data_IF_823361789536
#
_entry.id   IF_823361789536
#
_cell.length_a   1.000
_cell.length_b   1.000
_cell.length_c   1.000
_cell.angle_alpha   90.00
_cell.angle_beta   90.00
_cell.angle_gamma   90.00
#
_symmetry.space_group_name_H-M   'P 1'
#
loop_
_entity.id
_entity.type
_entity.pdbx_description
1 polymer ?
#
# COMPACT_ATOMS: atom_id res chain seq x y z
N UNK A 1 -71.33 28.42 -3.67
CA UNK A 1 -71.25 27.11 -3.34
C UNK A 1 -70.07 26.44 -4.10
N UNK A 2 -68.94 26.29 -3.31
CA UNK A 2 -67.48 25.48 -3.98
C UNK A 2 -67.00 24.43 -2.93
N UNK A 3 -67.45 22.89 -2.88
CA UNK A 3 -67.90 22.59 -1.72
C UNK A 3 -67.35 20.99 -2.66
N UNK A 4 -66.42 20.81 -1.96
CA UNK A 4 -65.74 19.43 -1.78
C UNK A 4 -65.74 17.31 -2.49
N UNK A 5 -65.95 17.70 -3.83
CA UNK A 5 -65.55 16.78 -4.98
C UNK A 5 -64.55 15.84 -5.06
N UNK A 6 -63.15 16.55 -4.97
CA UNK A 6 -61.96 16.22 -4.55
C UNK A 6 -61.25 15.52 -3.21
N UNK A 7 -61.44 15.91 -2.22
CA UNK A 7 -61.78 15.53 -0.96
C UNK A 7 -62.51 14.30 -0.98
N UNK A 8 -63.40 13.93 -1.62
CA UNK A 8 -64.28 12.75 -1.33
C UNK A 8 -63.46 11.52 -2.11
N UNK A 9 -63.10 12.03 -3.58
CA UNK A 9 -62.19 11.37 -4.25
C UNK A 9 -60.88 10.99 -3.67
N UNK A 10 -60.42 11.78 -2.84
CA UNK A 10 -59.24 11.33 -2.12
C UNK A 10 -59.29 10.48 -1.01
N UNK A 11 -60.47 10.72 -0.40
CA UNK A 11 -61.29 10.24 0.79
C UNK A 11 -61.77 8.46 0.51
N UNK A 12 -62.31 8.22 -1.03
CA UNK A 12 -62.36 7.04 -1.02
C UNK A 12 -61.46 6.44 -1.97
N UNK A 13 -60.49 6.77 -2.58
CA UNK A 13 -59.11 6.40 -2.58
C UNK A 13 -58.28 5.95 -1.51
N UNK A 14 -58.29 6.39 -0.27
CA UNK A 14 -57.68 6.39 0.87
C UNK A 14 -58.31 5.10 1.21
N UNK A 15 -59.53 5.63 2.02
CA UNK A 15 -60.06 4.21 1.96
C UNK A 15 -59.86 3.15 1.41
N UNK A 16 -60.33 3.25 0.15
CA UNK A 16 -60.12 1.71 -0.78
C UNK A 16 -58.69 1.50 -0.47
N UNK A 17 -57.46 2.10 0.08
CA UNK A 17 -56.18 1.23 0.16
C UNK A 17 -56.13 1.18 1.67
N UNK A 18 -57.24 1.66 2.13
CA UNK A 18 -56.81 0.68 4.00
C UNK A 18 -57.96 -0.50 3.93
N UNK A 19 -59.15 -0.40 3.22
CA UNK A 19 -59.55 -1.94 3.65
C UNK A 19 -58.85 -2.91 2.37
N UNK A 20 -58.13 -3.98 2.73
CA UNK A 20 -57.76 -5.00 2.44
C UNK A 20 -58.59 -5.43 1.17
N UNK A 21 -58.56 -5.03 0.15
CA UNK A 21 -59.70 -5.46 -0.55
C UNK A 21 -58.42 -5.21 -2.29
N UNK A 22 -57.63 -5.21 -2.05
CA UNK A 22 -56.63 -5.58 -2.71
C UNK A 22 -56.36 -7.15 -3.07
N UNK A 23 -56.49 -7.51 -4.17
CA UNK A 23 -56.00 -8.84 -4.63
C UNK A 23 -54.40 -9.09 -4.54
N UNK A 24 -54.45 -10.62 -3.76
CA UNK A 24 -53.34 -10.79 -3.90
C UNK A 24 -52.16 -10.52 -4.91
N UNK A 25 -52.46 -10.61 -6.54
CA UNK A 25 -51.19 -10.05 -7.56
C UNK A 25 -51.66 -8.44 -6.98
N UNK A 26 -52.36 -8.15 -7.15
CA UNK A 26 -52.17 -6.23 -7.09
C UNK A 26 -50.87 -5.92 -6.17
N UNK A 27 -51.28 -6.61 -4.71
CA UNK A 27 -50.03 -6.10 -3.90
C UNK A 27 -48.69 -6.74 -4.12
N UNK A 28 -49.00 -8.08 -4.89
CA UNK A 28 -47.27 -8.03 -5.35
C UNK A 28 -46.80 -7.63 -6.26
N UNK A 29 -47.28 -6.90 -6.96
CA UNK A 29 -47.37 -6.43 -8.22
C UNK A 29 -46.63 -4.62 -7.48
N UNK A 30 -47.68 -4.19 -6.72
CA UNK A 30 -47.04 -3.33 -5.86
C UNK A 30 -46.20 -2.97 -4.89
N UNK A 31 -45.93 -4.07 -4.40
CA UNK A 31 -44.39 -4.72 -3.63
C UNK A 31 -43.08 -4.64 -4.89
N UNK A 32 -43.17 -5.28 -6.12
CA UNK A 32 -42.06 -5.54 -6.64
C UNK A 32 -41.70 -4.45 -7.47
N UNK A 33 -43.16 -3.25 -7.92
CA UNK A 33 -42.97 -1.92 -8.51
C UNK A 33 -42.16 -0.80 -7.49
N UNK A 34 -42.16 -1.12 -5.89
CA UNK A 34 -42.16 -0.12 -5.04
C UNK A 34 -40.32 -0.86 -4.70
N UNK A 35 -40.26 -1.99 -4.64
CA UNK A 35 -39.02 -2.39 -4.60
C UNK A 35 -37.80 -2.32 -5.77
N UNK A 36 -38.24 -2.09 -7.01
CA UNK A 36 -37.58 -1.67 -8.31
C UNK A 36 -37.26 0.04 -8.43
N UNK A 37 -38.02 0.32 -7.68
CA UNK A 37 -37.84 1.61 -7.97
C UNK A 37 -36.85 2.08 -6.73
N UNK A 38 -36.93 1.63 -5.72
CA UNK A 38 -36.18 1.67 -3.94
C UNK A 38 -34.00 1.29 -4.68
N UNK A 39 -34.64 -0.16 -5.11
CA UNK A 39 -33.19 -0.48 -5.53
C UNK A 39 -32.51 0.31 -6.77
N UNK A 40 -33.60 1.55 -7.80
CA UNK A 40 -32.77 1.98 -8.62
C UNK A 40 -32.43 3.80 -8.16
N UNK A 41 -32.81 3.90 -7.07
CA UNK A 41 -32.92 5.19 -6.20
C UNK A 41 -31.75 4.58 -5.20
N UNK A 42 -31.24 3.57 -4.62
CA UNK A 42 -30.25 3.53 -4.01
C UNK A 42 -28.66 3.36 -4.73
N UNK A 43 -29.26 2.84 -6.41
CA UNK A 43 -28.39 2.63 -7.45
C UNK A 43 -27.54 3.79 -7.64
N UNK A 44 -28.16 5.02 -7.60
CA UNK A 44 -27.82 6.25 -8.57
C UNK A 44 -27.05 6.91 -7.10
N UNK A 45 -26.99 6.84 -5.74
CA UNK A 45 -26.07 7.65 -5.01
C UNK A 45 -24.99 7.26 -4.87
N UNK A 46 -24.61 6.36 -5.25
CA UNK A 46 -23.22 5.91 -5.09
C UNK A 46 -22.60 6.21 -6.33
N UNK A 47 -23.13 7.18 -6.96
CA UNK A 47 -22.28 7.23 -7.88
C UNK A 47 -21.30 8.82 -8.01
N UNK A 48 -20.84 8.80 -6.97
CA UNK A 48 -19.67 10.21 -6.92
C UNK A 48 -18.29 9.88 -6.52
N UNK A 49 -17.91 10.04 -7.08
CA UNK A 49 -15.69 10.76 -7.28
C UNK A 49 -15.14 9.81 -8.75
N UNK A 50 -15.40 10.36 -9.72
CA UNK A 50 -14.38 10.39 -10.73
C UNK A 50 -13.61 11.42 -10.08
N UNK A 51 -12.36 11.10 -9.61
CA UNK A 51 -10.61 12.24 -9.78
C UNK A 51 -10.24 11.39 -10.68
N UNK A 52 -9.98 12.83 -12.05
CA UNK A 52 -9.91 12.70 -13.18
C UNK A 52 -8.22 12.91 -13.01
N UNK A 53 -7.38 11.18 -12.51
CA UNK A 53 -5.74 11.68 -12.44
C UNK A 53 -5.52 11.27 -13.83
N UNK A 54 -4.93 11.87 -15.08
CA UNK A 54 -4.02 11.53 -16.12
C UNK A 54 -2.98 11.56 -15.31
N UNK A 55 -2.26 10.03 -16.16
CA UNK A 55 -0.65 10.70 -16.28
C UNK A 55 -0.56 9.33 -17.09
N UNK A 56 -0.62 8.95 -18.67
CA UNK A 56 0.37 7.73 -18.94
C UNK A 56 1.75 7.20 -18.57
N UNK A 57 2.30 7.15 -17.56
CA UNK A 57 3.68 6.40 -17.25
C UNK A 57 3.67 5.18 -16.99
N UNK A 58 4.28 4.44 -18.11
CA UNK A 58 4.58 3.29 -18.06
C UNK A 58 5.92 2.86 -17.34
N UNK A 59 5.50 3.33 -15.84
CA UNK A 59 6.38 2.43 -14.71
C UNK A 59 6.57 1.32 -14.79
N UNK A 60 7.81 0.62 -15.34
CA UNK A 60 8.54 -0.41 -15.40
C UNK A 60 8.49 -0.80 -13.95
N UNK A 61 7.80 -2.10 -13.62
CA UNK A 61 7.85 -2.76 -12.30
C UNK A 61 8.77 -3.20 -11.57
N UNK A 62 9.07 -1.71 -10.38
CA UNK A 62 10.21 -1.51 -9.64
C UNK A 62 10.13 -2.94 -9.39
N UNK A 63 11.54 -3.37 -9.44
CA UNK A 63 11.83 -4.41 -8.33
C UNK A 63 11.62 -4.42 -6.48
N UNK A 64 10.94 -5.25 -6.52
CA UNK A 64 10.86 -5.08 -4.35
C UNK A 64 12.06 -5.09 -4.44
N UNK A 65 12.26 -4.17 -3.79
CA UNK A 65 13.82 -3.63 -3.12
C UNK A 65 13.23 -4.34 -1.41
N UNK A 66 13.68 -5.62 -1.45
CA UNK A 66 14.12 -6.10 -0.12
C UNK A 66 14.73 -5.14 0.69
N UNK A 67 14.30 -4.28 1.70
CA UNK A 67 15.43 -3.61 2.39
C UNK A 67 15.72 -4.50 3.61
N UNK A 68 17.20 -4.71 3.21
CA UNK A 68 18.07 -5.14 4.15
C UNK A 68 18.48 -3.91 5.10
N UNK A 69 17.85 -4.20 6.20
CA UNK A 69 18.39 -3.24 7.30
C UNK A 69 19.99 -3.07 7.32
N UNK A 70 20.63 -2.18 6.92
CA UNK A 70 21.85 -1.63 6.46
C UNK A 70 22.68 -1.49 8.03
N UNK A 71 23.46 -2.56 8.69
CA UNK A 71 24.02 -1.42 9.86
C UNK A 71 24.42 -0.32 9.96
N UNK A 72 24.52 0.73 11.10
CA UNK A 72 25.02 1.75 11.26
C UNK A 72 26.57 1.95 10.87
N UNK A 73 26.93 2.94 10.79
CA UNK A 73 28.07 2.11 9.36
C UNK A 73 29.09 3.77 9.59
N UNK A 74 30.51 4.14 9.92
CA UNK A 74 31.43 5.52 9.99
C UNK A 74 32.51 5.03 9.39
N UNK A 75 33.00 5.92 8.23
CA UNK A 75 34.39 5.83 7.21
C UNK A 75 34.87 6.74 7.87
N UNK A 76 36.79 6.59 8.38
CA UNK A 76 37.58 7.62 8.30
C UNK A 76 39.12 7.39 7.13
N UNK A 77 39.33 8.25 6.83
CA UNK A 77 41.25 7.84 6.30
C UNK A 77 42.02 8.90 6.21
N UNK A 78 43.23 8.79 6.09
CA UNK A 78 44.36 9.38 6.28
C UNK A 78 45.17 8.94 5.55
N UNK A 79 46.16 9.36 5.12
CA UNK A 79 47.70 9.12 3.82
C UNK A 79 47.97 7.19 4.36
N UNK A 80 47.97 7.38 5.92
CA UNK A 80 48.49 5.93 6.46
C UNK A 80 47.70 4.67 6.23
N UNK A 81 46.18 4.91 6.59
CA UNK A 81 45.23 4.34 7.45
C UNK A 81 43.95 4.61 6.77
N UNK A 82 42.75 3.33 6.64
CA UNK A 82 41.53 3.68 5.79
C UNK A 82 40.89 2.98 7.49
N UNK A 83 39.49 3.74 7.59
CA UNK A 83 38.76 2.60 8.81
C UNK A 83 37.74 3.09 8.71
N UNK A 84 36.99 1.74 8.77
CA UNK A 84 35.20 1.61 8.72
C UNK A 84 34.79 1.24 10.56
N UNK A 85 33.99 2.25 10.71
CA UNK A 85 33.25 1.53 11.99
C UNK A 85 32.04 0.87 12.05
N UNK A 86 31.54 -0.43 12.26
CA UNK A 86 30.48 -0.97 12.00
C UNK A 86 29.67 -1.05 13.16
N UNK A 87 28.67 -0.75 13.36
CA UNK A 87 27.67 -0.83 15.14
C UNK A 87 26.72 -2.20 14.59
N UNK A 88 27.23 -3.22 15.45
CA UNK A 88 26.83 -4.06 15.31
C UNK A 88 26.03 -4.91 16.88
N UNK A 89 24.75 -4.66 16.89
CA UNK A 89 24.14 -4.99 18.20
C UNK A 89 24.90 -3.73 19.48
N UNK A 90 25.30 -4.13 20.61
CA UNK A 90 26.46 -4.23 21.46
C UNK A 90 27.82 -3.60 20.71
N UNK A 91 28.13 -4.16 20.12
CA UNK A 91 29.65 -4.14 19.71
C UNK A 91 30.02 -3.60 18.56
N UNK A 92 30.88 -2.29 18.71
CA UNK A 92 31.56 -1.59 17.33
C UNK A 92 32.78 -2.38 16.91
N UNK A 93 32.77 -2.84 15.48
CA UNK A 93 33.24 -3.61 14.96
C UNK A 93 34.02 -2.78 14.30
N UNK A 94 35.53 -2.54 14.36
CA UNK A 94 36.35 -1.60 13.44
C UNK A 94 37.06 -1.97 12.48
N UNK A 95 37.40 -2.05 11.32
CA UNK A 95 38.00 -2.45 10.40
C UNK A 95 39.27 -1.52 10.22
N UNK A 96 40.41 -1.58 9.48
CA UNK A 96 41.88 -1.51 9.52
C UNK A 96 42.54 -1.73 8.82
N UNK A 97 42.58 -0.76 7.75
CA UNK A 97 43.44 -1.45 6.53
C UNK A 97 44.55 -0.28 5.74
N UNK A 98 45.94 -0.85 4.98
CA UNK A 98 46.67 0.71 4.99
C UNK A 98 45.79 1.13 3.70
N UNK A 99 46.16 2.48 3.48
CA UNK A 99 45.28 2.69 3.06
C UNK A 99 46.12 3.16 1.21
N UNK A 100 47.25 2.78 1.26
CA UNK A 100 48.04 2.57 0.06
C UNK A 100 47.50 1.44 -0.82
N UNK A 101 47.62 0.23 0.16
CA UNK A 101 47.80 -0.97 -0.32
C UNK A 101 46.30 -1.89 0.11
N UNK A 102 45.58 -1.58 0.93
CA UNK A 102 44.46 -2.09 1.61
C UNK A 102 44.51 -3.50 2.44
N UNK A 103 45.80 -3.53 2.58
CA UNK A 103 46.18 -4.80 3.66
C UNK A 103 45.90 -4.42 4.98
N UNK A 104 45.27 -5.87 5.91
CA UNK A 104 44.78 -5.46 7.22
C UNK A 104 45.74 -5.24 8.46
N UNK A 105 45.81 -4.26 8.78
CA UNK A 105 46.87 -3.80 10.22
C UNK A 105 46.86 -4.33 11.25
N UNK A 106 47.06 -5.02 11.54
CA UNK A 106 47.32 -5.53 12.68
C UNK A 106 48.59 -5.32 13.92
N UNK A 107 47.98 -5.75 14.97
CA UNK A 107 49.05 -5.57 16.33
C UNK A 107 48.10 -4.04 16.68
N UNK A 108 47.54 -3.02 16.04
CA UNK A 108 47.19 -1.40 16.06
C UNK A 108 46.40 -1.51 17.31
N UNK A 109 47.03 -0.32 18.49
CA UNK A 109 45.99 -0.13 19.98
C UNK A 109 45.27 0.94 19.21
N UNK A 110 44.25 0.93 19.36
CA UNK A 110 42.72 1.99 18.79
C UNK A 110 42.28 2.65 20.20
N UNK A 111 42.35 3.49 20.35
CA UNK A 111 41.73 4.07 21.25
C UNK A 111 40.29 5.13 20.54
N UNK A 112 39.50 4.82 21.09
CA UNK A 112 37.46 5.95 20.72
C UNK A 112 37.54 6.91 21.71
N UNK A 113 37.43 7.87 21.19
CA UNK A 113 36.40 8.69 22.17
C UNK A 113 35.45 9.60 20.99
N UNK A 114 33.96 9.49 22.11
CA UNK A 114 32.92 10.65 21.66
C UNK A 114 32.67 11.77 22.18
N UNK A 115 34.20 12.43 22.20
CA UNK A 115 33.80 13.77 23.04
C UNK A 115 34.29 14.15 23.95
N UNK A 116 34.88 12.89 24.75
CA UNK A 116 34.47 12.70 26.32
C UNK A 116 33.32 12.27 27.04
N UNK A 117 32.59 11.72 26.02
CA UNK A 117 31.42 10.98 26.78
C UNK A 117 31.25 10.00 26.89
N UNK A 118 32.27 9.23 25.97
CA UNK A 118 32.43 7.90 26.39
C UNK A 118 33.95 7.65 26.12
N UNK A 119 34.77 6.68 26.72
CA UNK A 119 36.14 6.14 25.79
C UNK A 119 36.53 4.51 25.86
N UNK A 120 37.25 4.01 24.72
CA UNK A 120 36.99 2.46 24.76
C UNK A 120 38.60 2.58 24.06
N UNK A 121 38.93 1.56 24.45
CA UNK A 121 40.04 0.54 23.47
C UNK A 121 39.79 -0.56 22.89
N UNK A 122 39.92 -0.68 21.58
CA UNK A 122 39.46 -1.08 20.99
C UNK A 122 40.30 -2.62 21.39
N UNK A 123 39.90 -3.68 21.12
CA UNK A 123 40.63 -5.28 21.01
C UNK A 123 40.71 -6.10 19.89
N UNK A 124 41.86 -6.40 19.30
CA UNK A 124 42.13 -7.16 18.06
C UNK A 124 41.34 -8.78 18.08
N UNK A 125 40.82 -8.88 17.32
CA UNK A 125 40.06 -10.29 17.11
C UNK A 125 40.51 -11.31 15.65
N UNK A 126 40.63 -10.27 14.75
CA UNK A 126 40.72 -11.19 13.87
C UNK A 126 42.14 -10.15 12.81
N UNK A 127 42.95 -10.85 12.00
CA UNK A 127 44.10 -9.51 11.52
C UNK A 127 43.06 -8.02 10.70
N UNK A 128 43.43 -7.12 11.49
CA UNK A 128 42.78 -6.08 11.20
C UNK A 128 41.34 -5.24 11.74
N UNK A 129 40.78 -6.38 12.32
CA UNK A 129 39.63 -6.34 12.88
C UNK A 129 39.46 -6.38 14.31
N UNK A 130 38.79 -5.29 15.17
CA UNK A 130 39.29 -4.81 16.42
C UNK A 130 37.99 -4.71 16.86
N UNK A 131 37.53 -5.14 17.69
CA UNK A 131 35.69 -5.05 18.57
C UNK A 131 36.46 -4.25 19.63
N UNK A 132 34.94 -3.34 19.85
CA UNK A 132 34.79 -2.54 21.26
C UNK A 132 33.35 -3.01 21.85
N UNK A 133 33.14 -3.92 23.13
CA UNK A 133 32.15 -3.85 23.92
C UNK A 133 31.93 -2.42 24.04
N UNK A 134 30.13 -2.56 23.45
CA UNK A 134 29.96 -1.19 24.57
C UNK A 134 28.78 -1.14 25.59
N UNK A 135 29.17 -0.70 26.55
CA UNK A 135 28.27 -0.48 27.75
C UNK A 135 26.62 -0.04 27.47
N UNK A 136 26.00 -0.13 28.41
CA UNK A 136 24.37 0.25 28.30
C UNK A 136 24.19 1.59 28.10
N UNK A 137 23.25 2.04 26.98
CA UNK A 137 22.70 3.34 26.87
C UNK A 137 24.26 4.06 25.99
N UNK A 138 25.14 3.49 26.00
CA UNK A 138 25.83 3.71 24.70
C UNK A 138 25.43 3.36 23.08
N UNK A 139 25.57 4.72 22.18
CA UNK A 139 25.09 4.49 20.68
C UNK A 139 24.20 3.64 20.60
N UNK A 140 22.74 4.03 21.82
CA UNK A 140 21.79 2.71 21.69
C UNK A 140 20.58 4.25 21.05
N UNK A 141 20.51 5.01 21.46
CA UNK A 141 19.61 6.41 20.57
C UNK A 141 19.91 6.96 19.09
N UNK A 142 18.49 7.04 18.28
CA UNK A 142 18.78 7.68 16.91
C UNK A 142 19.66 9.01 17.13
N UNK A 143 20.54 9.05 15.65
CA UNK A 143 21.09 10.47 16.00
C UNK A 143 22.54 10.53 15.65
N UNK A 144 23.31 11.55 15.47
CA UNK A 144 24.86 11.56 14.98
C UNK A 144 25.82 11.34 16.00
N UNK A 145 27.19 10.16 15.99
CA UNK A 145 27.62 10.33 16.92
C UNK A 145 28.86 10.50 16.21
N UNK A 146 29.98 11.44 16.69
CA UNK A 146 31.26 11.85 16.35
C UNK A 146 32.33 11.27 17.00
N UNK A 147 32.65 10.66 16.30
CA UNK A 147 33.97 9.48 17.26
C UNK A 147 35.53 10.10 16.72
N UNK A 148 36.30 9.60 17.34
CA UNK A 148 37.51 9.85 17.02
C UNK A 148 38.28 8.53 17.50
N UNK A 149 39.34 8.13 16.56
CA UNK A 149 39.91 6.86 16.39
C UNK A 149 41.42 7.36 16.70
N UNK A 150 42.28 6.91 17.84
CA UNK A 150 43.60 7.36 17.74
C UNK A 150 43.94 6.13 17.78
N UNK A 151 45.14 5.82 16.61
CA UNK A 151 45.63 4.64 16.31
C UNK A 151 47.03 4.86 15.96
N UNK A 152 47.32 3.67 16.88
CA UNK A 152 48.89 3.97 17.31
C UNK A 152 49.45 1.99 16.60
N UNK A 153 50.63 1.91 15.96
CA UNK A 153 51.07 0.84 15.19
C UNK A 153 53.01 0.60 16.04
N UNK A 154 53.43 0.11 15.14
CA UNK A 154 54.64 -0.06 15.87
C UNK A 154 55.66 1.10 15.17
N UNK A 155 55.11 1.48 13.88
CA UNK A 155 55.88 2.31 13.17
C UNK A 155 55.29 3.50 12.87
N UNK A 156 53.93 3.67 12.65
CA UNK A 156 52.62 5.10 12.58
C UNK A 156 52.04 5.23 13.82
N UNK A 157 51.19 6.52 13.62
CA UNK A 157 50.44 6.82 14.80
C UNK A 157 49.71 8.27 14.08
N UNK A 158 48.25 7.81 14.00
CA UNK A 158 47.39 8.96 13.17
C UNK A 158 45.80 8.95 14.09
N UNK A 159 45.39 10.30 13.89
CA UNK A 159 44.23 10.60 14.49
C UNK A 159 43.07 10.60 13.73
N UNK A 160 41.88 9.61 13.30
CA UNK A 160 40.86 9.80 12.14
C UNK A 160 39.76 9.90 13.20
N UNK A 161 39.17 11.11 12.14
CA UNK A 161 37.36 11.16 12.51
C UNK A 161 36.68 11.12 11.92
N UNK A 162 35.64 10.17 12.55
CA UNK A 162 34.20 9.86 11.75
C UNK A 162 33.43 10.22 12.51
N UNK A 163 32.08 10.11 11.44
CA UNK A 163 30.61 10.27 12.07
C UNK A 163 29.77 9.23 12.08
N UNK A 164 29.49 8.86 13.19
CA UNK A 164 28.69 7.43 13.16
C UNK A 164 26.82 7.98 13.11
N UNK A 165 26.44 7.48 12.10
CA UNK A 165 24.34 7.54 12.15
C UNK A 165 24.03 6.41 12.47
N UNK A 166 22.83 6.65 13.41
CA UNK A 166 21.87 5.64 14.04
C UNK A 166 20.55 6.38 13.37
N UNK A 167 20.18 5.96 12.61
CA UNK A 167 18.78 6.31 11.87
C UNK A 167 17.65 6.39 12.31
N UNK A 168 16.14 6.83 12.47
CA UNK A 168 15.57 6.37 12.89
C UNK A 168 14.63 5.54 11.92
N UNK A 169 13.96 4.48 13.07
CA UNK A 169 13.59 3.33 12.21
C UNK A 169 11.96 4.17 11.41
N UNK A 170 11.41 5.21 12.11
CA UNK A 170 10.01 5.66 11.22
C UNK A 170 10.54 6.26 9.84
N UNK A 171 11.97 6.54 9.72
CA UNK A 171 12.31 7.49 8.52
C UNK A 171 12.29 6.41 7.41
N UNK A 172 12.66 5.37 7.38
CA UNK A 172 12.49 4.22 6.39
C UNK A 172 11.44 4.08 5.67
N UNK A 173 10.37 4.37 6.26
CA UNK A 173 8.90 4.24 5.97
C UNK A 173 8.29 4.93 4.71
N UNK A 174 8.81 6.08 4.35
CA UNK A 174 8.25 6.91 3.07
C UNK A 174 8.09 6.60 1.80
N UNK A 175 7.86 5.68 1.72
CA UNK A 175 7.01 5.32 0.26
C UNK A 175 5.30 5.05 0.59
N UNK A 176 4.33 5.79 0.20
CA UNK A 176 3.14 5.55 0.02
C UNK A 176 2.61 5.00 -0.75
N UNK A 177 2.95 3.73 -0.36
CA UNK A 177 2.54 2.27 -0.74
C UNK A 177 1.02 2.55 -0.85
N UNK A 178 -0.29 3.09 -1.84
CA UNK A 178 -1.61 2.66 -1.40
C UNK A 178 -1.70 1.05 -1.56
N UNK A 179 -2.05 0.57 -0.44
CA UNK A 179 -2.35 -0.69 0.21
C UNK A 179 -3.89 -0.65 -1.21
N UNK A 180 -3.23 -0.96 -1.87
CA UNK A 180 -4.18 -1.54 -3.26
C UNK A 180 -5.08 -3.05 -2.63
N UNK A 181 -6.41 -2.52 -2.35
CA UNK A 181 -7.29 -3.52 -1.73
C UNK A 181 -7.62 -4.30 -2.86
N UNK A 182 -7.02 -5.36 -3.22
CA UNK A 182 -7.20 -6.35 -4.33
C UNK A 182 -8.36 -6.99 -4.22
N UNK A 183 -9.22 -7.00 -3.27
CA UNK A 183 -10.67 -7.88 -3.14
C UNK A 183 -11.73 -6.87 -4.09
N UNK A 184 -11.12 -5.37 -3.61
CA UNK A 184 -12.38 -4.30 -4.81
C UNK A 184 -12.66 -4.60 -6.05
N UNK A 185 -11.34 -5.19 -6.91
CA UNK A 185 -11.56 -5.97 -8.05
C UNK A 185 -11.80 -7.11 -8.58
N UNK A 186 -12.44 -8.11 -7.58
CA UNK A 186 -13.04 -9.02 -6.83
C UNK A 186 -14.87 -8.65 -7.24
N UNK A 187 -14.91 -7.89 -6.58
CA UNK A 187 -16.16 -7.10 -6.38
C UNK A 187 -16.78 -6.89 -7.46
N UNK A 188 -15.72 -5.88 -8.28
CA UNK A 188 -15.94 -5.36 -10.07
C UNK A 188 -16.49 -6.63 -10.86
N UNK A 189 -15.50 -7.60 -10.97
CA UNK A 189 -15.71 -8.71 -11.69
C UNK A 189 -16.84 -9.84 -11.49
N UNK A 190 -17.52 -9.96 -10.28
CA UNK A 190 -18.90 -10.69 -10.03
C UNK A 190 -19.79 -9.64 -10.24
N UNK A 191 -19.96 -8.30 -9.98
CA UNK A 191 -21.34 -7.56 -10.46
C UNK A 191 -21.29 -7.52 -11.93
N UNK A 192 -20.12 -7.78 -13.04
CA UNK A 192 -20.37 -7.35 -14.34
C UNK A 192 -21.17 -9.28 -15.06
N UNK A 193 -20.87 -9.95 -14.34
CA UNK A 193 -21.32 -11.28 -14.85
C UNK A 193 -22.95 -11.92 -14.26
N UNK A 194 -23.25 -10.97 -13.49
CA UNK A 194 -24.43 -10.79 -13.01
C UNK A 194 -25.55 -10.13 -14.44
N UNK A 195 -25.17 -9.00 -14.48
CA UNK A 195 -25.65 -8.22 -15.92
C UNK A 195 -25.96 -9.31 -16.75
N UNK A 196 -25.17 -9.52 -17.31
CA UNK A 196 -24.75 -10.27 -18.76
C UNK A 196 -25.73 -11.69 -18.74
N UNK A 197 -25.42 -12.41 -17.49
CA UNK A 197 -26.49 -13.37 -17.20
C UNK A 197 -27.97 -13.04 -17.30
N UNK A 198 -28.16 -11.73 -16.82
CA UNK A 198 -29.86 -11.45 -16.45
C UNK A 198 -30.46 -10.85 -17.96
N UNK A 199 -29.59 -10.04 -18.84
CA UNK A 199 -29.40 -9.73 -20.04
C UNK A 199 -30.10 -11.00 -20.66
N UNK A 200 -29.06 -11.76 -20.84
CA UNK A 200 -29.35 -13.27 -21.84
C UNK A 200 -30.53 -13.77 -21.66
N UNK A 201 -30.96 -14.21 -20.30
CA UNK A 201 -32.26 -14.66 -20.36
C UNK A 201 -33.33 -13.84 -20.22
N UNK A 202 -33.67 -12.51 -20.41
CA UNK A 202 -34.64 -12.13 -20.89
C UNK A 202 -34.49 -11.50 -22.22
N UNK A 203 -33.63 -11.71 -22.60
CA UNK A 203 -33.60 -11.74 -24.24
C UNK A 203 -34.21 -13.05 -24.91
N UNK A 204 -33.85 -14.46 -24.68
CA UNK A 204 -34.61 -15.62 -24.59
C UNK A 204 -35.76 -15.52 -24.51
N UNK A 205 -36.24 -14.52 -23.68
CA UNK A 205 -37.87 -14.73 -23.53
C UNK A 205 -38.41 -13.59 -24.32
N UNK A 206 -37.91 -13.11 -25.35
CA UNK A 206 -38.75 -12.12 -26.03
C UNK A 206 -38.85 -12.62 -27.31
N UNK A 207 -38.02 -13.74 -28.10
CA UNK A 207 -37.87 -14.68 -29.22
C UNK A 207 -38.75 -15.49 -29.46
N UNK A 208 -39.82 -15.77 -28.37
CA UNK A 208 -40.64 -17.15 -28.40
C UNK A 208 -42.12 -16.45 -29.09
N UNK A 209 -41.95 -15.26 -29.67
CA UNK A 209 -43.56 -14.50 -30.37
C UNK A 209 -43.28 -14.20 -31.36
N UNK A 210 -42.73 -15.09 -32.56
CA UNK A 210 -42.80 -14.84 -33.67
C UNK A 210 -43.86 -15.61 -34.26
N UNK A 211 -44.64 -14.82 -34.58
CA UNK A 211 -46.15 -15.47 -35.35
C UNK A 211 -45.88 -15.76 -36.86
N UNK A 212 -45.95 -17.05 -37.06
CA UNK A 212 -45.73 -17.47 -38.77
C UNK A 212 -47.48 -17.05 -39.16
N UNK A 213 -47.48 -16.08 -39.87
CA UNK A 213 -48.82 -15.78 -40.86
C UNK A 213 -48.64 -15.50 -41.85
N UNK A 214 -47.49 -15.51 -42.14
CA UNK A 214 -47.40 -14.40 -43.45
C UNK A 214 -47.12 -15.77 -44.97
N UNK A 215 -47.80 -17.05 -44.98
CA UNK A 215 -47.57 -17.92 -46.18
C UNK A 215 -48.98 -18.05 -47.29
N UNK A 216 -50.21 -17.39 -46.65
CA UNK A 216 -51.81 -17.26 -47.38
C UNK A 216 -51.32 -16.42 -48.52
N UNK A 217 -50.47 -15.41 -48.82
CA UNK A 217 -50.00 -14.61 -49.74
C UNK A 217 -49.83 -15.15 -51.17
N UNK A 218 -49.20 -16.34 -51.64
CA UNK A 218 -48.79 -16.37 -52.41
C UNK A 218 -49.38 -17.47 -53.25
N UNK A 219 -50.46 -17.84 -53.43
CA UNK A 219 -50.66 -18.85 -53.95
C UNK A 219 -52.40 -18.98 -54.78
N UNK A 220 -52.85 -17.84 -55.49
CA UNK A 220 -53.98 -17.62 -55.70
C UNK A 220 -54.03 -16.25 -56.87
N UNK A 221 -53.32 -16.56 -58.00
CA UNK A 221 -53.72 -15.66 -59.01
C UNK A 221 -53.26 -16.52 -60.46
N UNK A 222 -54.03 -17.29 -61.13
CA UNK A 222 -54.06 -18.00 -62.32
C UNK A 222 -55.68 -18.62 -62.57
N UNK A 223 -56.81 -17.94 -62.92
CA UNK A 223 -57.46 -18.62 -64.24
C UNK A 223 -57.87 -16.89 -64.75
#
# INVERSE_FOLDING_TARGET
>A
MRDKDWERMIEVAMVKMSTGDLNKEQRVKFYIRFWVVMVFVLSTCLATVAAAHGNDDHEHSAPMAMSVAVAPRASAQTDEFELVAVLQAKHLVIYLDRFDSNIAVTGAVIEIDSQGKWKAIAKETEPGVYLVDLPKGVLESTGKYPLTFSVQTEDSSDVLAASLEIADEEEMHDHDSPSIVWWKWLVAVFSGLGVVVALLVTARRRSSTLRIDDVSKLSGGAK
#
